data_IF_168652283495
#
_entry.id   IF_168652283495
#
_cell.length_a   1.000
_cell.length_b   1.000
_cell.length_c   1.000
_cell.angle_alpha   90.00
_cell.angle_beta   90.00
_cell.angle_gamma   90.00
#
_symmetry.space_group_name_H-M   'P 1'
#
loop_
_entity.id
_entity.type
_entity.pdbx_description
1 polymer ?
#
# COMPACT_ATOMS: atom_id res chain seq x y z
N UNK A 1 -22.25 9.82 -5.84
CA UNK A 1 -22.06 8.58 -5.01
C UNK A 1 -20.92 8.61 -5.02
N UNK A 2 -19.83 8.44 -4.23
CA UNK A 2 -18.52 7.43 -4.16
C UNK A 2 -18.79 6.27 -3.88
N UNK A 3 -18.75 5.56 -4.54
CA UNK A 3 -18.92 3.80 -4.37
C UNK A 3 -17.36 4.07 -3.39
N UNK A 4 -17.79 2.66 -2.07
CA UNK A 4 -16.47 2.89 -1.66
C UNK A 4 -15.96 1.71 -2.38
N UNK A 5 -14.45 2.08 -2.32
CA UNK A 5 -13.80 0.97 -3.43
C UNK A 5 -13.67 -0.22 -2.15
N UNK A 6 -13.69 -1.31 -2.49
CA UNK A 6 -13.90 -2.52 -1.99
C UNK A 6 -12.16 -2.53 -1.26
N UNK A 7 -11.66 -2.97 0.08
CA UNK A 7 -10.63 -3.15 0.72
C UNK A 7 -9.95 -3.84 -0.04
N UNK A 8 -10.28 -4.61 -0.76
CA UNK A 8 -9.74 -6.01 -1.54
C UNK A 8 -9.19 -5.22 -2.83
N UNK A 9 -10.41 -5.03 -2.86
CA UNK A 9 -9.69 -4.27 -4.43
C UNK A 9 -8.98 -2.86 -4.64
N UNK A 10 -8.97 -2.22 -3.58
CA UNK A 10 -7.97 -1.01 -3.68
C UNK A 10 -6.57 -1.86 -3.01
N UNK A 11 -6.12 -2.95 -2.57
CA UNK A 11 -4.88 -3.73 -2.48
C UNK A 11 -4.48 -3.79 -4.04
N UNK A 12 -5.48 -4.61 -4.73
CA UNK A 12 -4.80 -5.24 -6.04
C UNK A 12 -4.26 -4.31 -7.11
N UNK A 13 -5.48 -3.09 -7.05
CA UNK A 13 -5.17 -1.45 -7.79
C UNK A 13 -3.56 -1.30 -7.30
N UNK A 14 -3.26 -1.08 -6.21
CA UNK A 14 -1.81 -0.69 -5.37
C UNK A 14 -0.94 -1.23 -6.05
N UNK A 15 -1.19 -2.61 -6.20
CA UNK A 15 0.19 -4.02 -6.76
C UNK A 15 0.28 -3.39 -8.04
N UNK A 16 -1.06 -3.59 -9.00
CA UNK A 16 -1.27 -3.01 -10.47
C UNK A 16 -0.22 -1.83 -10.71
N UNK A 17 -0.44 -0.78 -9.69
CA UNK A 17 0.46 0.32 -9.90
C UNK A 17 1.55 0.08 -9.87
N UNK A 18 1.85 -0.57 -8.86
CA UNK A 18 3.38 -0.99 -8.28
C UNK A 18 4.33 -1.88 -9.40
N UNK A 19 3.40 -2.13 -10.16
CA UNK A 19 4.00 -3.47 -10.91
C UNK A 19 4.08 -2.92 -12.35
N UNK A 20 3.13 -1.54 -12.26
CA UNK A 20 3.75 -0.51 -13.59
C UNK A 20 4.88 0.59 -13.51
N UNK A 21 5.09 0.76 -12.05
CA UNK A 21 5.95 1.81 -11.47
C UNK A 21 5.38 3.15 -11.47
N UNK A 22 4.02 2.77 -11.35
CA UNK A 22 3.37 4.15 -10.74
C UNK A 22 3.30 4.27 -9.03
N UNK A 23 4.33 4.30 -8.63
CA UNK A 23 4.68 4.61 -7.56
C UNK A 23 3.71 5.55 -6.85
N UNK A 24 3.87 6.61 -6.88
CA UNK A 24 2.79 7.58 -6.09
C UNK A 24 1.37 6.96 -6.60
N UNK A 25 0.80 6.36 -7.51
CA UNK A 25 -0.46 5.82 -7.63
C UNK A 25 -0.60 4.47 -6.65
N UNK A 26 -0.23 4.00 -6.51
CA UNK A 26 0.03 2.78 -5.75
C UNK A 26 0.53 2.95 -4.16
N UNK A 27 0.58 3.88 -3.46
CA UNK A 27 1.00 4.52 -2.52
C UNK A 27 -0.55 5.23 -1.97
N UNK A 28 -0.93 6.09 -2.94
CA UNK A 28 -2.05 6.46 -2.81
C UNK A 28 -3.27 5.95 -2.41
N UNK A 29 -2.72 4.72 -3.24
CA UNK A 29 -3.96 3.43 -2.89
C UNK A 29 -4.00 3.36 -1.35
N UNK A 30 -2.61 2.22 -1.23
CA UNK A 30 -2.80 1.82 -0.06
C UNK A 30 -2.99 2.44 1.10
N UNK A 31 -2.71 4.07 1.02
CA UNK A 31 -3.34 5.30 2.06
C UNK A 31 -4.44 5.01 2.63
N UNK A 32 -5.50 5.21 1.14
CA UNK A 32 -6.79 4.98 1.24
C UNK A 32 -6.97 3.70 1.70
N UNK A 33 -6.55 2.56 1.83
CA UNK A 33 -6.58 1.26 2.25
C UNK A 33 -6.58 1.60 3.78
N UNK A 34 -5.33 1.77 4.38
CA UNK A 34 -4.92 2.03 5.63
C UNK A 34 -5.75 3.40 6.60
N UNK A 35 -6.47 3.78 5.80
CA UNK A 35 -7.81 4.55 6.31
C UNK A 35 -8.74 3.88 6.18
N UNK A 36 -9.20 2.87 5.70
CA UNK A 36 -10.37 2.20 6.33
C UNK A 36 -9.57 1.01 6.96
N UNK A 37 -9.06 0.41 6.92
CA UNK A 37 -8.47 -0.57 7.68
C UNK A 37 -6.88 -0.56 8.30
N UNK A 38 -6.77 0.34 9.27
CA UNK A 38 -5.38 0.80 9.80
C UNK A 38 -4.47 -0.03 9.93
N UNK A 39 -5.02 -1.44 9.77
CA UNK A 39 -4.23 -3.12 10.63
C UNK A 39 -4.27 -3.57 9.35
N UNK A 40 -4.45 -2.97 8.13
CA UNK A 40 -4.78 -3.86 7.13
C UNK A 40 -3.06 -4.44 6.45
N UNK A 41 -3.02 -6.26 7.18
CA UNK A 41 -2.06 -6.42 6.78
C UNK A 41 -1.26 -6.06 4.75
N UNK A 42 -2.06 -6.81 4.33
CA UNK A 42 -1.57 -6.34 2.58
C UNK A 42 -1.21 -4.77 2.67
N UNK A 43 -2.03 -3.58 2.79
CA UNK A 43 -1.50 -2.77 2.97
C UNK A 43 -0.73 -2.10 3.65
N UNK A 44 -0.01 -2.33 4.81
CA UNK A 44 1.57 -2.54 5.53
C UNK A 44 2.25 -2.74 5.05
N UNK A 45 2.08 -4.23 3.92
CA UNK A 45 3.47 -4.71 3.53
C UNK A 45 3.43 -3.81 1.98
N UNK A 46 2.43 -3.83 1.00
CA UNK A 46 2.96 -2.81 0.37
C UNK A 46 3.15 -1.90 0.14
N UNK A 47 3.44 -0.73 2.06
CA UNK A 47 3.99 0.55 2.04
C UNK A 47 5.32 0.00 2.43
N UNK A 48 5.61 -1.37 2.79
CA UNK A 48 7.24 -1.60 2.77
C UNK A 48 7.91 -1.63 1.32
N UNK A 49 6.84 -2.42 0.65
CA UNK A 49 7.52 -2.91 -0.72
C UNK A 49 7.51 -1.35 -0.97
N UNK A 50 7.19 -0.07 -1.00
CA UNK A 50 7.20 0.81 -1.82
C UNK A 50 8.44 1.95 -1.26
N UNK A 51 8.74 1.63 0.45
CA UNK A 51 9.60 2.21 0.75
C UNK A 51 11.30 1.32 0.55
N UNK A 52 10.98 -0.15 0.32
CA UNK A 52 12.31 -0.90 -0.21
C UNK A 52 12.60 -0.50 -1.81
N UNK A 53 11.47 -0.23 -2.60
CA UNK A 53 12.09 -0.17 -3.97
C UNK A 53 12.29 1.83 -3.91
N UNK A 54 12.44 2.32 -2.89
CA UNK A 54 12.52 3.66 -2.58
C UNK A 54 14.17 3.71 -2.12
N UNK A 55 14.91 2.78 -1.58
CA UNK A 55 16.00 2.29 -0.70
C UNK A 55 15.93 2.89 0.50
N UNK A 56 14.57 3.05 1.40
CA UNK A 56 14.37 3.36 2.24
C UNK A 56 14.30 1.99 2.98
N UNK A 57 15.31 0.82 3.70
CA UNK A 57 15.30 -0.38 4.35
C UNK A 57 14.74 -0.64 5.25
N UNK A 58 15.11 0.73 6.31
CA UNK A 58 14.94 0.50 6.95
C UNK A 58 13.05 1.09 7.65
N UNK A 59 12.93 1.75 7.26
CA UNK A 59 11.11 2.30 7.26
C UNK A 59 10.73 0.66 6.57
N UNK A 60 10.57 0.47 5.60
CA UNK A 60 10.32 -1.03 5.05
C UNK A 60 9.95 -1.90 6.17
N UNK A 61 11.23 -1.95 6.79
CA UNK A 61 11.53 -2.57 7.64
C UNK A 61 10.14 -2.94 9.08
N UNK A 62 9.99 -1.66 9.10
CA UNK A 62 9.02 -0.73 10.17
C UNK A 62 7.82 -1.35 9.76
N UNK A 63 7.15 -1.02 8.73
CA UNK A 63 6.20 -1.61 8.21
C UNK A 63 5.82 -2.36 7.72
N UNK A 64 6.66 -4.13 7.60
CA UNK A 64 6.76 -5.22 7.64
C UNK A 64 6.51 -6.04 9.09
N UNK A 65 6.85 -4.88 9.48
CA UNK A 65 6.91 -5.13 10.98
C UNK A 65 5.91 -5.36 11.79
N UNK A 66 4.49 -4.59 11.18
CA UNK A 66 3.40 -4.02 11.73
C UNK A 66 2.20 -4.77 11.30
N UNK A 67 2.71 -5.79 9.98
CA UNK A 67 1.76 -6.00 9.22
C UNK A 67 1.57 -7.67 9.74
#
# INVERSE_FOLDING_TARGET
MTIPKNPALLYQEAMTAFEHERFKEAEKLLDQLLQLEPQNPGALVGKGLLLANQGAYSDARLFCARA
#
